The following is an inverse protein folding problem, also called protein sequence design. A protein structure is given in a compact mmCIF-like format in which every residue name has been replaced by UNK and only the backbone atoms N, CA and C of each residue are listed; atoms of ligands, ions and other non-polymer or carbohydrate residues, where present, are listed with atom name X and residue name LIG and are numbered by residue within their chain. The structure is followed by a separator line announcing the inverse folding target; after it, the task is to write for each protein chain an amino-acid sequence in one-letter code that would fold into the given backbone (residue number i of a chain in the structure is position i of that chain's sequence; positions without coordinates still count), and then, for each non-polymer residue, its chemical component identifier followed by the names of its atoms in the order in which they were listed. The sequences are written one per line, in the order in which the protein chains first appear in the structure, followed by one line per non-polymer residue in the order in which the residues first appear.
data_IF_510936837273
#
_entry.id   IF_510936837273
#
_cell.length_a   1.000
_cell.length_b   1.000
_cell.length_c   1.000
_cell.angle_alpha   90.00
_cell.angle_beta   90.00
_cell.angle_gamma   90.00
#
_symmetry.space_group_name_H-M   'P 1'
#
loop_
_entity.id
_entity.type
_entity.pdbx_description
1 polymer ?
#
# COMPACT_ATOMS: atom_id res chain seq x y z
N UNK A 1 16.72 21.37 -12.57
CA UNK A 1 17.91 21.07 -11.15
C UNK A 1 17.23 20.09 -10.23
N UNK A 2 17.73 19.04 -10.19
CA UNK A 2 17.00 18.06 -9.21
C UNK A 2 17.48 18.38 -7.78
N UNK A 3 16.07 18.36 -7.32
CA UNK A 3 16.48 18.52 -5.41
C UNK A 3 16.04 17.36 -4.47
N UNK A 4 17.25 16.17 -3.75
CA UNK A 4 16.65 15.79 -3.00
C UNK A 4 15.71 16.32 -1.86
N UNK A 5 14.74 15.46 -1.64
CA UNK A 5 14.05 15.82 -0.45
C UNK A 5 14.07 15.03 0.94
N UNK A 6 14.34 14.10 0.51
CA UNK A 6 14.65 12.55 1.60
C UNK A 6 15.55 11.91 1.36
N UNK A 7 16.27 11.28 1.87
CA UNK A 7 16.94 9.68 1.93
C UNK A 7 16.55 8.89 2.94
N UNK A 8 15.90 8.19 2.41
CA UNK A 8 15.53 7.09 3.69
C UNK A 8 16.28 5.72 3.38
N UNK A 9 17.19 5.51 4.80
CA UNK A 9 17.98 4.08 4.53
C UNK A 9 16.88 3.20 4.62
N UNK A 10 17.20 2.49 3.87
CA UNK A 10 16.98 0.78 3.74
C UNK A 10 17.48 -0.21 4.33
N UNK A 11 17.30 -0.78 6.00
CA UNK A 11 17.93 -1.56 6.55
C UNK A 11 18.69 -3.08 5.93
N UNK A 12 17.45 -4.04 5.11
CA UNK A 12 17.72 -4.68 4.70
C UNK A 12 17.42 -4.77 3.19
N UNK A 13 17.21 -5.74 2.06
CA UNK A 13 17.29 -5.71 0.80
C UNK A 13 16.28 -6.05 0.15
N UNK A 14 15.00 -5.50 0.86
CA UNK A 14 13.80 -5.87 0.24
C UNK A 14 12.62 -4.47 1.19
N UNK A 15 11.37 -5.17 0.62
CA UNK A 15 10.27 -4.05 1.07
C UNK A 15 10.58 -2.74 1.12
N UNK A 16 11.13 -1.98 0.22
CA UNK A 16 11.65 -0.32 0.03
C UNK A 16 10.20 0.76 -0.25
N UNK A 17 8.94 -0.48 -0.21
CA UNK A 17 7.97 0.13 -1.12
C UNK A 17 8.51 0.99 -1.86
N UNK A 18 7.92 2.57 -1.72
CA UNK A 18 8.74 3.33 -2.75
C UNK A 18 7.27 4.19 -3.79
N UNK A 19 5.76 3.83 -3.49
CA UNK A 19 4.99 4.15 -4.16
C UNK A 19 4.77 5.77 -3.26
N UNK A 20 4.47 7.16 -4.61
CA UNK A 20 4.85 8.52 -4.19
C UNK A 20 3.53 8.62 -5.18
N UNK A 21 2.22 9.64 -4.70
CA UNK A 21 1.55 10.16 -4.89
C UNK A 21 0.53 11.18 -4.30
N UNK A 22 0.37 12.57 -4.99
CA UNK A 22 -0.17 14.18 -4.67
C UNK A 22 -2.02 13.46 -3.76
N UNK A 23 -2.13 14.06 -2.66
CA UNK A 23 -3.77 13.97 -2.28
C UNK A 23 -4.40 14.60 -2.55
N UNK A 24 -5.73 14.64 -2.69
CA UNK A 24 -6.69 16.22 -3.21
C UNK A 24 -6.39 17.17 -2.31
N UNK A 25 -5.42 17.18 -0.94
CA UNK A 25 -4.80 18.07 -0.30
C UNK A 25 -4.05 18.43 -0.54
N UNK A 26 -3.22 18.51 -2.01
CA UNK A 26 -1.86 19.15 -2.06
C UNK A 26 -0.76 18.58 -1.73
N UNK A 27 -0.71 17.72 -0.99
CA UNK A 27 0.48 17.37 -0.49
C UNK A 27 0.84 15.83 -0.76
N UNK A 28 2.19 15.29 -0.83
CA UNK A 28 2.94 13.99 -1.29
C UNK A 28 3.10 13.11 -0.20
N UNK A 29 2.25 12.34 -0.28
CA UNK A 29 1.95 11.17 -0.03
C UNK A 29 3.38 9.88 -0.55
N UNK A 30 3.98 9.18 0.82
CA UNK A 30 4.83 8.42 0.31
C UNK A 30 5.03 7.04 0.71
N UNK A 31 5.23 5.76 0.38
CA UNK A 31 4.88 5.05 0.65
C UNK A 31 6.23 4.30 1.21
N UNK A 32 6.46 3.75 2.51
CA UNK A 32 7.48 2.87 3.23
C UNK A 32 7.49 1.40 3.54
N UNK A 33 7.85 0.37 2.72
CA UNK A 33 8.25 -0.60 3.76
C UNK A 33 8.59 -0.58 5.33
N UNK A 34 8.54 -1.61 5.58
CA UNK A 34 9.12 -2.41 6.97
C UNK A 34 10.45 -2.10 6.98
N UNK A 35 11.33 -2.51 6.44
CA UNK A 35 12.51 -2.56 6.02
C UNK A 35 13.31 -3.37 5.62
N UNK A 36 12.28 -4.89 5.32
CA UNK A 36 12.94 -5.95 4.73
C UNK A 36 12.60 -6.84 5.94
N UNK A 37 13.58 -7.87 5.01
CA UNK A 37 13.50 -9.60 5.80
C UNK A 37 12.41 -10.03 6.33
N UNK A 38 12.37 -11.15 7.40
CA UNK A 38 11.20 -11.91 7.49
C UNK A 38 10.53 -11.48 8.93
N UNK A 39 9.22 -11.60 8.96
CA UNK A 39 8.45 -11.50 9.82
C UNK A 39 8.81 -9.90 10.69
N UNK A 40 9.58 -8.31 9.84
CA UNK A 40 9.72 -7.17 10.48
C UNK A 40 10.78 -7.70 11.62
N UNK A 41 11.85 -8.29 11.29
CA UNK A 41 12.97 -8.00 12.55
C UNK A 41 14.56 -8.38 11.89
N UNK A 42 15.42 -8.30 12.65
CA UNK A 42 16.66 -8.46 12.50
C UNK A 42 17.53 -6.92 12.27
N UNK A 43 18.24 -6.49 11.31
CA UNK A 43 19.34 -5.65 11.13
C UNK A 43 18.27 -4.34 10.74
N UNK A 44 18.05 -3.50 12.16
CA UNK A 44 17.59 -1.95 11.46
C UNK A 44 15.97 -2.03 11.67
N UNK A 45 15.43 -2.93 12.84
CA UNK A 45 14.15 -2.95 13.24
C UNK A 45 14.08 -2.39 14.63
N UNK A 46 13.04 -1.99 15.44
CA UNK A 46 13.29 -1.45 16.75
C UNK A 46 12.63 -2.46 17.40
N UNK A 47 13.66 -2.38 18.81
CA UNK A 47 13.59 -3.18 19.85
C UNK A 47 11.77 -3.44 20.49
N UNK A 48 11.29 -4.09 21.00
CA UNK A 48 10.13 -4.62 22.18
C UNK A 48 9.89 -2.87 22.14
N UNK A 49 7.95 -3.20 21.95
CA UNK A 49 7.96 -1.50 22.42
C UNK A 49 6.06 -1.98 22.35
N UNK A 50 5.83 -3.27 21.83
CA UNK A 50 4.15 -3.88 21.43
C UNK A 50 4.74 -5.15 22.24
N UNK A 51 3.55 -5.42 23.23
CA UNK A 51 4.05 -6.36 24.00
C UNK A 51 3.43 -7.89 23.64
N UNK A 52 2.95 -7.95 22.58
CA UNK A 52 2.54 -9.35 21.60
C UNK A 52 3.70 -10.06 20.86
N UNK A 53 4.83 -9.04 20.59
CA UNK A 53 5.99 -9.37 19.66
C UNK A 53 7.33 -8.81 20.42
N UNK A 54 7.97 -8.95 19.71
CA UNK A 54 9.58 -8.48 20.25
C UNK A 54 10.19 -7.60 19.68
N UNK A 55 9.22 -7.18 18.87
CA UNK A 55 9.66 -5.36 18.20
C UNK A 55 8.63 -5.59 16.30
N UNK A 56 9.42 -4.78 15.70
CA UNK A 56 9.33 -4.26 14.58
C UNK A 56 9.00 -2.83 14.11
N UNK A 57 9.45 -2.43 12.98
CA UNK A 57 8.81 -1.25 12.78
C UNK A 57 7.89 -1.13 12.30
N UNK A 58 6.86 -2.11 11.53
CA UNK A 58 5.51 -1.89 11.49
C UNK A 58 4.90 -1.15 11.89
N UNK A 59 4.59 -1.06 12.95
CA UNK A 59 4.07 -0.92 14.66
C UNK A 59 4.69 0.82 15.04
N UNK A 60 6.04 1.00 15.01
CA UNK A 60 6.95 2.13 15.41
C UNK A 60 6.58 3.11 15.01
N UNK A 61 6.18 4.27 15.55
CA UNK A 61 5.92 5.46 15.09
C UNK A 61 7.46 6.47 15.92
N UNK A 62 8.09 5.87 16.27
CA UNK A 62 9.18 7.04 17.30
C UNK A 62 10.54 6.91 16.73
N UNK A 63 11.30 5.89 16.52
CA UNK A 63 12.43 5.79 15.87
C UNK A 63 12.98 6.00 14.34
N UNK A 64 11.98 5.53 14.02
CA UNK A 64 12.11 5.43 12.67
C UNK A 64 10.55 5.53 11.55
N UNK A 65 10.78 6.08 10.28
CA UNK A 65 9.57 6.00 9.34
C UNK A 65 9.03 4.78 8.91
N UNK A 66 9.44 3.41 8.82
CA UNK A 66 9.11 2.52 8.44
C UNK A 66 8.46 1.99 8.47
N UNK A 67 7.53 0.98 7.28
CA UNK A 67 6.15 0.64 7.47
C UNK A 67 4.44 1.43 7.82
N UNK A 68 5.16 2.21 7.05
CA UNK A 68 4.27 3.86 7.10
C UNK A 68 3.55 3.86 5.52
N UNK A 69 2.64 5.47 5.77
CA UNK A 69 2.74 5.91 4.99
C UNK A 69 2.81 6.98 5.40
N UNK A 70 3.70 8.09 4.74
CA UNK A 70 3.68 9.20 4.78
C UNK A 70 3.22 10.50 4.12
N UNK A 71 2.86 11.69 4.72
CA UNK A 71 2.82 12.54 4.07
C UNK A 71 3.60 14.12 4.48
N UNK A 72 3.84 14.74 4.03
CA UNK A 72 4.57 16.09 3.35
C UNK A 72 4.31 17.20 2.41
N UNK A 73 4.83 18.18 3.26
CA UNK A 73 4.78 19.66 2.20
C UNK A 73 5.90 19.60 1.45
N UNK A 74 5.15 19.29 0.10
CA UNK A 74 7.34 19.71 -0.88
C UNK A 74 6.96 21.24 -1.52
N UNK A 75 6.29 22.11 -1.32
CA UNK A 75 5.97 23.27 -1.28
C UNK A 75 6.55 24.34 -0.17
N UNK A 76 6.66 23.70 0.99
CA UNK A 76 7.00 24.87 2.12
C UNK A 76 8.59 23.99 2.77
N UNK A 77 9.09 24.33 3.34
CA UNK A 77 10.64 23.92 4.02
C UNK A 77 10.32 24.03 5.25
N UNK A 78 10.81 23.47 6.28
CA UNK A 78 11.44 23.61 7.58
C UNK A 78 10.36 22.97 8.64
N UNK A 79 10.03 21.61 8.56
CA UNK A 79 8.76 21.22 9.67
C UNK A 79 7.95 21.50 9.90
N UNK A 80 7.32 21.72 11.26
CA UNK A 80 5.94 22.17 11.92
C UNK A 80 6.36 24.18 12.14
N UNK A 81 7.44 24.22 12.51
CA UNK A 81 7.62 25.57 13.27
C UNK A 81 8.20 26.25 11.82
N UNK A 82 9.30 25.75 11.25
CA UNK A 82 9.96 26.49 9.86
C UNK A 82 11.77 27.04 10.16
N UNK A 83 11.41 25.98 11.67
CA UNK A 83 12.45 26.43 11.86
C UNK A 83 14.10 25.38 11.39
N UNK A 84 13.64 24.37 11.44
CA UNK A 84 14.80 23.33 10.59
C UNK A 84 15.30 23.48 9.29
N UNK A 85 16.18 22.34 8.69
CA UNK A 85 16.90 22.58 7.30
C UNK A 85 16.21 21.73 6.71
N UNK A 86 14.84 21.39 6.87
CA UNK A 86 14.30 20.20 6.09
C UNK A 86 13.90 20.94 4.96
N UNK A 87 13.89 19.90 3.74
CA UNK A 87 13.38 20.81 1.84
C UNK A 87 12.21 20.41 1.86
N UNK A 88 11.30 20.23 2.68
CA UNK A 88 9.82 20.10 3.03
C UNK A 88 9.31 20.43 4.37
N UNK A 89 8.36 21.01 4.81
CA UNK A 89 7.37 21.09 5.38
C UNK A 89 7.06 20.09 5.72
N UNK A 90 5.87 20.11 6.93
CA UNK A 90 4.99 19.22 7.76
C UNK A 90 3.83 19.56 7.63
N UNK A 91 2.76 19.32 7.71
CA UNK A 91 1.38 19.68 7.16
C UNK A 91 0.98 19.76 8.98
N UNK A 92 0.10 20.61 9.51
CA UNK A 92 0.00 21.46 10.85
C UNK A 92 -1.28 20.01 11.47
N UNK A 93 -2.01 19.09 10.58
CA UNK A 93 -2.88 18.51 10.85
C UNK A 93 -2.43 16.80 10.52
N UNK A 94 -1.01 16.69 10.56
CA UNK A 94 -0.86 15.61 10.30
C UNK A 94 -1.20 15.06 12.30
N UNK A 95 -0.96 13.42 12.15
CA UNK A 95 -1.62 13.04 13.05
C UNK A 95 -0.61 13.18 14.16
N UNK A 96 0.29 12.59 14.15
CA UNK A 96 1.84 13.14 15.28
C UNK A 96 2.26 14.28 15.53
N UNK A 97 1.42 15.52 14.70
CA UNK A 97 2.01 17.05 15.10
C UNK A 97 1.30 17.20 16.75
N UNK A 98 2.27 17.41 17.63
CA UNK A 98 2.24 17.76 18.41
C UNK A 98 2.41 16.73 20.02
N UNK A 99 2.53 15.52 19.41
CA UNK A 99 2.26 14.10 20.02
C UNK A 99 3.60 13.21 20.29
N UNK A 100 3.80 12.44 20.62
CA UNK A 100 4.82 11.37 20.58
C UNK A 100 4.73 10.77 19.30
N UNK A 101 6.23 10.51 18.61
CA UNK A 101 6.50 10.24 17.28
C UNK A 101 7.00 11.16 16.09
N UNK A 102 7.13 10.38 15.09
CA UNK A 102 7.41 11.44 14.05
C UNK A 102 6.69 12.10 13.06
N UNK A 103 6.24 13.14 13.21
CA UNK A 103 5.73 14.06 12.23
C UNK A 103 5.14 13.95 11.03
N UNK A 104 6.37 13.40 10.08
CA UNK A 104 5.38 12.55 8.63
C UNK A 104 4.94 11.67 8.21
N UNK A 105 4.77 11.11 9.79
CA UNK A 105 3.47 9.82 9.91
C UNK A 105 2.55 10.12 9.53
N UNK A 106 1.50 9.67 8.61
CA UNK A 106 0.14 9.64 7.99
C UNK A 106 -0.71 8.54 8.67
N UNK A 107 -0.16 7.61 8.22
CA UNK A 107 -0.89 6.11 9.09
C UNK A 107 0.96 4.94 8.85
N UNK A 108 0.39 4.17 9.79
CA UNK A 108 1.13 2.98 10.37
C UNK A 108 0.88 1.62 10.12
N UNK A 109 1.37 0.23 10.56
CA UNK A 109 1.43 -0.36 10.54
C UNK A 109 1.18 -1.61 9.35
N UNK A 110 1.90 -0.81 8.29
CA UNK A 110 1.99 -2.01 6.97
C UNK A 110 3.64 -2.39 6.93
N UNK A 111 3.65 -3.62 5.60
CA UNK A 111 4.39 -4.19 5.83
C UNK A 111 5.17 -3.53 4.88
N UNK A 112 4.42 -3.69 3.59
CA UNK A 112 5.31 -3.20 2.11
C UNK A 112 4.36 -2.44 1.02
N UNK A 113 3.42 -1.35 1.13
CA UNK A 113 3.06 -1.04 0.44
C UNK A 113 3.34 -0.44 -0.49
N UNK A 114 3.24 -0.87 -1.58
CA UNK A 114 3.71 -1.13 -2.49
C UNK A 114 3.10 -0.35 -3.86
N UNK A 115 1.64 0.47 -3.71
CA UNK A 115 1.04 1.00 -4.57
C UNK A 115 -0.03 1.82 -3.90
N UNK A 116 0.05 2.95 -4.06
CA UNK A 116 -0.97 4.16 -3.74
C UNK A 116 -1.64 4.53 -4.54
N UNK A 117 -3.21 4.44 -4.66
CA UNK A 117 -3.98 5.20 -5.54
C UNK A 117 -5.07 5.86 -5.04
N UNK A 118 -5.36 7.14 -5.76
CA UNK A 118 -6.27 7.99 -5.28
C UNK A 118 -7.27 8.06 -6.07
N UNK A 119 -8.88 8.41 -5.32
CA UNK A 119 -10.10 8.06 -6.44
C UNK A 119 -10.79 9.20 -4.64
N UNK A 120 -10.81 10.88 -5.50
CA UNK A 120 -11.75 11.54 -4.60
C UNK A 120 -10.28 11.68 -3.56
N UNK A 121 -11.29 11.57 -1.89
CA UNK A 121 -10.49 11.73 -0.91
C UNK A 121 -10.07 10.61 -0.47
N UNK A 122 -10.61 9.26 -1.38
CA UNK A 122 -10.55 7.86 -0.62
C UNK A 122 -8.65 7.48 -1.23
N UNK A 123 -7.84 7.03 -0.59
CA UNK A 123 -6.61 6.80 -0.61
C UNK A 123 -6.77 5.20 -0.51
N UNK A 124 -6.23 4.23 -1.65
CA UNK A 124 -6.16 3.10 -1.48
C UNK A 124 -4.34 2.47 -1.69
N UNK A 125 -4.13 1.65 -0.33
CA UNK A 125 -3.35 1.20 -0.51
C UNK A 125 -2.84 -0.37 -0.82
N UNK A 126 -2.18 -0.54 -1.67
CA UNK A 126 -2.10 -2.47 -1.63
C UNK A 126 -0.90 -2.57 -0.86
N UNK A 127 -1.04 -3.23 0.18
CA UNK A 127 0.19 -3.82 1.08
C UNK A 127 0.44 -5.16 0.76
N UNK A 128 2.17 -5.53 0.29
CA UNK A 128 2.16 -6.62 0.07
C UNK A 128 2.16 -8.02 1.46
N UNK A 129 1.69 -9.13 1.76
CA UNK A 129 1.71 -9.78 2.89
C UNK A 129 3.30 -10.64 2.86
N UNK A 130 3.21 -10.94 4.37
CA UNK A 130 4.20 -11.96 4.39
C UNK A 130 4.62 -13.59 3.77
N UNK A 131 3.16 -14.14 3.95
CA UNK A 131 3.43 -15.32 3.37
C UNK A 131 2.07 -15.97 3.41
N UNK A 132 1.38 -15.29 4.31
CA UNK A 132 -0.37 -15.98 4.00
C UNK A 132 -2.01 -15.48 3.15
N UNK A 133 -1.29 -13.74 3.23
CA UNK A 133 -2.46 -13.01 2.86
C UNK A 133 -2.00 -11.84 2.34
N UNK A 134 -2.55 -11.32 1.37
CA UNK A 134 -2.31 -9.76 0.40
C UNK A 134 -3.56 -9.20 0.59
N UNK A 135 -3.24 -8.06 0.81
CA UNK A 135 -4.28 -6.77 1.48
C UNK A 135 -4.01 -5.51 0.40
N UNK A 136 -5.62 -5.00 0.33
CA UNK A 136 -5.60 -3.18 0.24
C UNK A 136 -6.11 -2.56 1.22
N UNK A 137 -5.48 -1.83 1.51
CA UNK A 137 -6.14 -0.72 2.43
C UNK A 137 -6.88 0.69 2.48
N UNK A 138 -7.58 1.05 2.52
CA UNK A 138 -8.34 2.54 3.10
C UNK A 138 -7.61 3.13 3.68
N UNK A 139 -6.62 3.92 3.29
CA UNK A 139 -5.71 4.93 3.99
C UNK A 139 -6.63 5.94 5.04
N UNK A 140 -6.41 5.93 6.52
CA UNK A 140 -7.23 6.90 7.23
C UNK A 140 -5.73 7.50 8.39
N UNK A 141 -6.29 8.67 8.21
CA UNK A 141 -5.35 9.48 9.14
C UNK A 141 -5.35 9.12 10.34
N UNK A 142 -3.91 8.61 10.79
CA UNK A 142 -3.18 8.20 12.04
C UNK A 142 -3.76 6.71 11.88
N UNK A 143 -4.06 6.22 11.12
CA UNK A 143 -4.50 4.42 10.72
C UNK A 143 -3.64 3.84 11.08
N UNK A 144 -3.93 2.80 12.09
CA UNK A 144 -2.74 1.52 12.14
C UNK A 144 -2.96 0.41 11.64
N UNK A 145 -2.22 -0.14 10.63
CA UNK A 145 -2.80 -1.70 9.87
C UNK A 145 -2.39 -2.91 10.59
N UNK A 146 -1.76 -2.96 11.73
CA UNK A 146 -1.24 -4.07 12.28
C UNK A 146 -0.55 -4.89 12.39
N UNK A 147 0.58 -4.53 11.41
CA UNK A 147 1.40 -5.35 10.50
C UNK A 147 2.37 -4.98 11.53
N UNK A 148 3.49 -5.72 12.30
CA UNK A 148 3.42 -7.24 12.61
C UNK A 148 2.72 -7.76 13.56
N UNK A 149 1.77 -7.96 13.75
CA UNK A 149 0.87 -8.55 15.01
C UNK A 149 -0.74 -8.95 14.01
N UNK A 150 -0.60 -8.48 12.72
CA UNK A 150 -1.77 -9.20 11.70
C UNK A 150 -1.08 -8.90 10.64
N UNK A 151 -1.30 -9.64 10.06
CA UNK A 151 -1.55 -10.29 8.24
C UNK A 151 -2.27 -10.39 7.64
N UNK A 152 -3.21 -9.20 6.99
CA UNK A 152 -4.51 -9.16 6.68
C UNK A 152 -5.04 -9.08 7.73
N UNK A 153 -6.18 -9.16 7.98
CA UNK A 153 -7.44 -9.06 9.16
C UNK A 153 -7.00 -10.83 9.84
N UNK A 154 -6.26 -11.47 9.38
CA UNK A 154 -5.41 -12.72 10.39
C UNK A 154 -4.19 -12.33 11.65
N UNK A 155 -4.41 -13.59 12.48
CA UNK A 155 -3.22 -13.27 13.58
C UNK A 155 -1.80 -13.42 12.60
N UNK A 156 -0.85 -12.74 13.21
CA UNK A 156 1.01 -13.55 13.09
C UNK A 156 1.54 -12.98 13.62
N UNK A 157 2.48 -13.66 14.60
CA UNK A 157 3.17 -13.46 15.94
C UNK A 157 2.75 -13.34 17.00
N UNK A 158 1.63 -13.31 16.47
CA UNK A 158 0.62 -13.23 18.33
C UNK A 158 -0.23 -14.44 18.79
N UNK A 159 -0.10 -14.67 20.47
CA UNK A 159 -0.66 -15.32 20.78
C UNK A 159 -2.51 -15.68 20.51
N UNK A 160 -2.81 -14.03 20.37
CA UNK A 160 -4.05 -13.52 20.42
C UNK A 160 -4.05 -12.51 19.49
N UNK A 161 -5.05 -13.19 18.69
CA UNK A 161 -5.25 -11.66 17.44
C UNK A 161 -5.41 -10.53 18.16
N UNK A 162 -4.30 -9.17 18.14
CA UNK A 162 -4.87 -8.07 18.37
C UNK A 162 -5.57 -7.75 17.86
N UNK A 163 -6.42 -6.56 18.03
CA UNK A 163 -7.84 -6.08 17.62
C UNK A 163 -7.89 -4.33 17.35
N UNK A 164 -6.69 -4.27 18.72
CA UNK A 164 -6.33 -2.86 19.23
C UNK A 164 -4.95 -2.94 19.90
N UNK A 165 -4.30 -2.04 19.49
CA UNK A 165 -3.04 -1.36 20.49
C UNK A 165 -3.09 -1.56 21.78
N UNK A 166 -1.98 -1.48 22.39
CA UNK A 166 -1.79 -1.87 24.03
C UNK A 166 -2.64 -0.64 24.84
N UNK A 167 -2.83 0.21 24.08
CA UNK A 167 -3.48 1.18 24.91
C UNK A 167 -4.95 2.01 24.27
N UNK A 168 -5.85 1.07 23.31
CA UNK A 168 -7.05 0.45 23.15
C UNK A 168 -7.44 1.29 21.45
N UNK A 169 -6.19 1.41 21.30
CA UNK A 169 -6.55 2.38 19.72
C UNK A 169 -6.80 1.16 18.48
N UNK A 170 -8.05 1.12 17.91
CA UNK A 170 -8.16 -0.11 17.12
C UNK A 170 -7.07 -0.28 15.95
N UNK A 171 -6.91 -1.25 15.57
CA UNK A 171 -6.18 -1.78 14.43
C UNK A 171 -7.68 -1.76 13.32
N UNK A 172 -7.01 -1.38 12.26
CA UNK A 172 -7.65 -0.85 11.27
C UNK A 172 -7.82 -2.54 10.16
N UNK A 173 -9.07 -3.40 9.44
CA UNK A 173 -9.14 -4.18 9.10
C UNK A 173 -9.01 -3.42 7.81
N UNK A 174 -8.05 -4.54 6.61
CA UNK A 174 -8.43 -3.79 5.14
C UNK A 174 -9.95 -3.94 4.19
N UNK A 175 -9.75 -3.26 3.49
CA UNK A 175 -10.99 -3.54 2.31
C UNK A 175 -10.84 -4.48 1.49
N UNK A 176 -9.91 -5.10 1.06
CA UNK A 176 -9.64 -6.38 0.40
C UNK A 176 -8.65 -6.90 0.87
N UNK A 177 -9.32 -8.28 1.23
CA UNK A 177 -7.74 -9.70 1.33
C UNK A 177 -8.25 -10.35 0.88
N UNK A 178 -7.06 -11.24 0.36
CA UNK A 178 -7.04 -12.85 0.08
C UNK A 178 -6.11 -13.48 0.17
N UNK A 179 -5.97 -14.94 0.25
CA UNK A 179 -4.87 -15.84 0.83
C UNK A 179 -3.96 -15.96 -0.88
N UNK A 180 -2.50 -16.50 -0.48
CA UNK A 180 -1.89 -16.79 -0.59
C UNK A 180 -2.22 -18.05 -2.18
N UNK A 181 -3.07 -18.82 -1.87
CA UNK A 181 -2.98 -20.16 -2.62
C UNK A 181 -4.61 -19.89 -2.55
N UNK A 182 -5.09 -20.91 -3.68
CA UNK A 182 -6.74 -21.15 -3.33
C UNK A 182 -7.66 -21.20 -4.82
N UNK A 183 -8.63 -21.61 -5.01
CA UNK A 183 -9.57 -22.15 -6.62
C UNK A 183 -10.24 -20.51 -6.34
N UNK A 184 -10.04 -19.58 -5.50
CA UNK A 184 -10.71 -18.16 -6.02
C UNK A 184 -9.66 -16.88 -6.21
N UNK A 185 -9.85 -15.68 -5.62
CA UNK A 185 -8.70 -14.75 -5.89
C UNK A 185 -7.27 -15.31 -4.75
N UNK A 186 -6.57 -15.38 -5.51
CA UNK A 186 -5.29 -15.34 -5.23
C UNK A 186 -3.94 -14.95 -5.58
N UNK A 187 -2.77 -15.09 -4.65
CA UNK A 187 -1.78 -14.39 -5.73
C UNK A 187 -0.67 -13.96 -4.42
N UNK A 188 0.51 -13.65 -4.99
CA UNK A 188 2.16 -14.11 -3.69
C UNK A 188 2.36 -11.87 -3.72
N UNK A 189 2.01 -11.59 -4.16
CA UNK A 189 1.77 -9.75 -3.93
C UNK A 189 1.03 -8.78 -4.97
N UNK A 190 0.22 -8.48 -3.90
CA UNK A 190 -0.81 -7.49 -4.12
C UNK A 190 0.02 -6.01 -5.10
N UNK A 191 -0.37 -6.01 -6.63
CA UNK A 191 0.24 -4.83 -7.17
C UNK A 191 -0.52 -3.47 -7.18
N UNK A 192 -1.92 -3.68 -6.89
CA UNK A 192 -2.67 -2.87 -6.46
C UNK A 192 -3.26 -2.15 -7.90
N UNK A 193 -4.30 -0.97 -7.88
CA UNK A 193 -5.10 -0.97 -9.03
C UNK A 193 -5.21 0.46 -9.10
N UNK A 194 -6.56 0.56 -9.59
CA UNK A 194 -7.50 1.91 -8.99
C UNK A 194 -9.19 2.03 -9.54
N UNK A 195 -9.80 3.02 -9.02
CA UNK A 195 -11.54 2.78 -9.02
C UNK A 195 -11.44 3.07 -10.72
N UNK A 196 -11.96 2.26 -11.01
CA UNK A 196 -12.49 2.49 -12.30
C UNK A 196 -13.67 3.64 -12.94
N UNK A 197 -12.86 4.86 -13.45
CA UNK A 197 -13.98 6.11 -13.94
C UNK A 197 -14.36 6.28 -15.57
N UNK A 198 -13.61 5.13 -15.78
CA UNK A 198 -14.15 5.64 -17.32
C UNK A 198 -15.45 5.03 -18.05
N UNK A 199 -15.41 5.30 -19.53
CA UNK A 199 -17.02 4.85 -19.65
C UNK A 199 -17.12 3.26 -20.69
N UNK A 200 -16.05 3.42 -21.08
CA UNK A 200 -15.74 2.17 -22.14
C UNK A 200 -16.50 0.53 -21.62
N UNK A 201 -16.33 0.56 -19.99
CA UNK A 201 -16.39 -0.70 -19.54
C UNK A 201 -18.00 -0.72 -18.89
N UNK A 202 -18.76 0.03 -18.61
CA UNK A 202 -19.82 0.62 -18.25
C UNK A 202 -20.12 -0.51 -16.71
N UNK A 203 -20.00 -2.05 -16.81
CA UNK A 203 -19.86 -3.14 -15.37
C UNK A 203 -19.08 -2.72 -14.59
N UNK A 204 -17.80 -2.23 -14.85
CA UNK A 204 -16.75 -1.64 -13.67
C UNK A 204 -17.06 -0.30 -13.10
N UNK A 205 -18.11 0.58 -13.63
CA UNK A 205 -18.39 1.91 -13.15
C UNK A 205 -18.11 1.82 -11.31
N UNK A 206 -17.45 2.55 -10.99
CA UNK A 206 -16.86 2.55 -9.66
C UNK A 206 -16.21 1.51 -8.75
N UNK A 207 -16.09 0.34 -9.25
CA UNK A 207 -15.33 -0.71 -9.05
C UNK A 207 -13.99 -0.52 -8.50
N UNK A 208 -13.31 -0.97 -7.96
CA UNK A 208 -11.43 -1.12 -7.52
C UNK A 208 -11.17 -2.33 -7.97
N UNK A 209 -10.30 -1.84 -9.49
CA UNK A 209 -9.83 -2.91 -10.73
C UNK A 209 -8.45 -2.96 -9.97
N UNK A 210 -7.85 -4.20 -9.73
CA UNK A 210 -6.86 -4.49 -9.01
C UNK A 210 -6.03 -6.01 -9.82
N UNK A 211 -5.00 -6.28 -9.77
CA UNK A 211 -4.33 -7.26 -9.89
C UNK A 211 -3.19 -8.00 -8.81
N UNK A 212 -2.21 -8.85 -9.28
CA UNK A 212 -1.45 -9.89 -7.93
C UNK A 212 -0.51 -9.71 -9.22
N UNK A 213 0.63 -9.84 -8.57
CA UNK A 213 2.14 -10.44 -9.53
C UNK A 213 1.87 -11.81 -10.21
N UNK A 214 1.92 -12.64 -9.11
CA UNK A 214 1.56 -14.07 -9.55
C UNK A 214 0.37 -14.56 -9.55
N UNK A 215 -0.45 -14.26 -10.47
CA UNK A 215 -1.86 -14.72 -10.37
C UNK A 215 -2.28 -14.81 -11.93
N UNK A 216 -0.90 -15.39 -12.86
CA UNK A 216 -1.60 -15.86 -14.04
C UNK A 216 -2.20 -14.65 -15.06
N UNK A 217 -2.03 -13.16 -14.21
CA UNK A 217 -2.38 -12.10 -15.22
C UNK A 217 -4.26 -11.83 -14.94
N UNK A 218 -4.70 -12.65 -13.99
CA UNK A 218 -5.81 -12.29 -13.38
C UNK A 218 -5.81 -10.56 -13.35
N UNK A 219 -6.65 -10.46 -13.45
CA UNK A 219 -7.61 -9.23 -12.99
C UNK A 219 -9.02 -9.27 -12.47
N UNK A 220 -9.11 -8.21 -10.89
CA UNK A 220 -9.83 -8.86 -9.76
C UNK A 220 -10.17 -7.02 -9.73
N UNK A 221 -11.76 -7.04 -9.43
CA UNK A 221 -12.72 -6.20 -8.91
C UNK A 221 -13.29 -6.43 -8.10
N UNK A 222 -13.54 -5.15 -7.05
CA UNK A 222 -14.21 -4.98 -6.18
C UNK A 222 -15.09 -4.11 -6.02
N UNK A 223 -16.03 -3.70 -5.17
CA UNK A 223 -17.13 -2.80 -5.45
C UNK A 223 -17.06 -1.92 -3.77
N UNK A 224 -16.20 -1.03 -3.77
CA UNK A 224 -16.50 -0.41 -2.79
C UNK A 224 -17.76 -0.04 -1.40
N UNK A 225 -18.15 -0.58 -0.12
CA UNK A 225 -18.86 -1.33 0.81
C UNK A 225 -18.26 -0.46 1.88
N UNK A 226 -19.74 -0.55 3.12
CA UNK A 226 -19.49 -0.40 4.53
C UNK A 226 -18.88 -1.56 5.04
N UNK A 227 -19.39 -2.49 4.46
CA UNK A 227 -18.67 -4.02 5.36
C UNK A 227 -17.42 -4.50 4.67
N UNK A 228 -16.56 -4.46 5.21
CA UNK A 228 -14.84 -5.09 5.21
C UNK A 228 -15.27 -6.35 5.29
N UNK A 229 -14.30 -6.84 5.18
CA UNK A 229 -13.71 -7.21 3.50
C UNK A 229 -14.71 -7.05 2.48
N UNK A 230 -14.86 -6.49 1.12
CA UNK A 230 -15.51 -6.29 0.15
C UNK A 230 -15.34 -7.56 -0.23
N UNK A 231 -16.37 -8.04 -1.46
CA UNK A 231 -16.31 -9.25 -2.25
C UNK A 231 -15.83 -8.76 -3.29
N UNK A 232 -14.61 -9.98 -3.36
CA UNK A 232 -13.57 -9.50 -4.86
C UNK A 232 -14.46 -10.64 -5.62
N UNK A 233 -14.42 -10.08 -7.04
CA UNK A 233 -14.90 -11.10 -8.32
C UNK A 233 -13.22 -10.65 -9.75
N UNK A 234 -13.13 -12.09 -10.09
CA UNK A 234 -12.74 -12.20 -11.13
C UNK A 234 -13.02 -11.37 -12.17
N UNK A 235 -12.30 -10.59 -12.97
CA UNK A 235 -12.88 -9.96 -14.30
C UNK A 235 -12.90 -10.95 -15.91
N UNK A 236 -13.25 -11.51 -16.49
CA UNK A 236 -13.11 -12.23 -17.20
C UNK A 236 -12.61 -11.76 -18.28
N UNK A 237 -11.12 -12.35 -19.13
CA UNK A 237 -10.39 -11.01 -20.21
C UNK A 237 -10.33 -12.59 -21.02
N UNK A 238 -11.04 -12.03 -22.16
CA UNK A 238 -11.55 -12.99 -23.44
C UNK A 238 -10.76 -12.97 -24.56
N UNK A 239 -9.79 -11.52 -24.49
CA UNK A 239 -8.91 -10.93 -25.82
C UNK A 239 -7.13 -10.29 -25.11
N UNK A 240 -6.60 -11.62 -24.90
CA UNK A 240 -5.55 -10.77 -24.05
C UNK A 240 -4.18 -11.38 -25.60
N UNK A 241 -4.26 -10.28 -26.46
CA UNK A 241 -3.00 -10.38 -27.60
C UNK A 241 -1.76 -10.35 -27.14
N UNK A 242 -1.39 -10.27 -25.81
CA UNK A 242 -0.06 -9.92 -25.02
C UNK A 242 0.71 -11.08 -24.40
N UNK A 243 0.34 -11.78 -24.44
CA UNK A 243 0.91 -13.20 -23.20
C UNK A 243 1.24 -12.58 -22.05
N UNK A 244 0.65 -11.70 -21.48
CA UNK A 244 0.90 -11.16 -20.08
C UNK A 244 0.17 -11.49 -19.23
N UNK A 245 0.60 -12.94 -18.70
CA UNK A 245 0.71 -13.44 -17.10
C UNK A 245 1.23 -12.74 -16.08
N UNK A 246 2.00 -11.58 -15.93
CA UNK A 246 2.14 -11.18 -14.97
C UNK A 246 2.17 -9.40 -15.06
N UNK A 247 0.76 -9.21 -14.38
CA UNK A 247 1.23 -8.04 -13.56
C UNK A 247 1.77 -7.50 -13.02
N UNK A 248 1.94 -5.85 -14.16
CA UNK A 248 3.43 -5.34 -13.30
C UNK A 248 2.92 -3.88 -12.50
N UNK A 249 1.87 -3.57 -13.08
CA UNK A 249 1.44 -1.89 -12.62
C UNK A 249 0.04 -1.92 -13.39
N UNK A 250 -0.89 -1.11 -12.72
CA UNK A 250 -2.03 -0.37 -13.09
C UNK A 250 -1.35 1.29 -13.39
N UNK A 251 -2.21 1.39 -14.20
CA UNK A 251 -2.51 3.56 -14.26
C UNK A 251 -4.09 3.76 -15.21
N UNK A 252 -4.35 4.73 -14.26
CA UNK A 252 -5.60 5.54 -15.36
C UNK A 252 -5.74 6.40 -14.99
N UNK A 253 -5.83 6.91 -16.90
CA UNK A 253 -5.95 7.97 -17.56
C UNK A 253 -6.77 9.21 -17.34
N UNK A 254 -6.88 10.21 -17.41
CA UNK A 254 -7.29 11.64 -17.25
C UNK A 254 -8.69 10.96 -17.76
N UNK A 255 -9.42 10.46 -18.42
CA UNK A 255 -10.78 9.97 -19.48
C UNK A 255 -11.20 8.87 -17.97
N UNK A 256 -10.57 8.54 -16.99
CA UNK A 256 -10.79 7.48 -16.17
C UNK A 256 -10.44 5.77 -17.12
N UNK A 257 -10.16 5.82 -17.97
CA UNK A 257 -10.10 4.57 -18.47
C UNK A 257 -8.64 3.82 -18.31
N UNK A 258 -8.43 2.37 -17.87
CA UNK A 258 -7.02 1.76 -17.13
C UNK A 258 -6.38 1.33 -18.19
N UNK A 259 -5.17 1.04 -17.90
CA UNK A 259 -4.12 0.54 -18.60
C UNK A 259 -3.48 -0.11 -17.62
N UNK A 260 -2.82 -1.39 -17.88
CA UNK A 260 -2.33 -2.50 -17.54
C UNK A 260 -0.99 -2.43 -18.45
N UNK A 261 0.17 -2.70 -17.04
CA UNK A 261 1.50 -2.94 -17.56
C UNK A 261 1.52 -4.18 -17.50
N UNK A 262 2.03 -5.51 -18.27
CA UNK A 262 1.64 -6.39 -18.07
C UNK A 262 3.61 -7.07 -18.53
N UNK A 263 4.09 -8.57 -18.59
CA UNK A 263 5.34 -8.96 -19.00
C UNK A 263 4.70 -10.70 -19.30
N UNK A 264 5.60 -10.96 -20.40
CA UNK A 264 5.42 -12.69 -20.12
C UNK A 264 6.47 -13.50 -19.51
N UNK A 265 7.47 -12.48 -18.14
CA UNK A 265 8.09 -13.34 -17.06
C UNK A 265 8.01 -12.89 -16.25
N UNK A 266 7.89 -13.66 -15.07
CA UNK A 266 7.81 -13.33 -13.26
C UNK A 266 9.41 -12.77 -13.32
N UNK A 267 10.15 -12.25 -14.17
CA UNK A 267 11.19 -11.12 -13.26
C UNK A 267 11.50 -9.65 -14.02
N UNK A 268 11.63 -8.93 -13.47
CA UNK A 268 11.74 -7.72 -13.45
C UNK A 268 13.17 -7.48 -15.04
N UNK A 269 13.24 -8.17 -15.74
CA UNK A 269 14.28 -8.54 -16.90
C UNK A 269 13.88 -8.53 -18.32
N UNK A 270 14.31 -8.34 -19.22
CA UNK A 270 14.04 -8.44 -20.24
C UNK A 270 13.65 -7.33 -21.64
N UNK A 271 12.64 -7.52 -22.40
CA UNK A 271 12.04 -6.17 -23.10
C UNK A 271 10.39 -6.49 -23.69
N UNK A 272 9.83 -7.93 -23.11
CA UNK A 272 8.93 -8.52 -23.02
C UNK A 272 7.41 -7.25 -22.19
N UNK A 273 7.79 -6.41 -21.85
CA UNK A 273 6.85 -5.44 -20.99
C UNK A 273 6.20 -4.80 -22.14
N UNK A 274 4.59 -5.20 -21.92
CA UNK A 274 3.87 -4.33 -22.75
C UNK A 274 2.59 -3.42 -21.50
N UNK A 275 2.39 -2.15 -22.77
CA UNK A 275 0.66 -1.88 -21.88
C UNK A 275 0.04 -2.04 -22.80
N UNK A 276 -1.08 -2.21 -21.65
CA UNK A 276 -2.61 -2.82 -22.71
C UNK A 276 -3.79 -1.74 -21.80
N UNK A 277 -4.63 -0.92 -22.57
CA UNK A 277 -5.53 -0.39 -22.75
C UNK A 277 -6.98 -1.57 -22.12
N UNK A 278 -7.62 -1.45 -21.30
CA UNK A 278 -8.63 -2.05 -21.09
C UNK A 278 -10.02 -1.76 -21.53
N UNK A 279 -10.38 -2.38 -21.87
CA UNK A 279 -11.66 -2.59 -23.33
C UNK A 279 -13.19 -3.34 -22.62
N UNK A 280 -14.25 -2.87 -23.01
CA UNK A 280 -15.39 -3.95 -22.82
C UNK A 280 -15.52 -3.90 -24.51
N UNK A 281 -16.09 -5.52 -24.58
CA UNK A 281 -17.17 -6.09 -25.35
C UNK A 281 -18.49 -5.76 -25.44
#
# INVERSE_FOLDING_TARGET
SEMCIRNSPEPQSNHNAGAVAFGPDGYLYVATGDGGGANDEGRGHVDDWYDAVPGGNGQDVTENLLGSVLRIDVDSTGGVSGDDDRPYGIPEDNPLVGSDGLDEQYAWGLRNPWRLSFDGEDCYVADVGQGAWEEVNLLERGGNYGWNVREGAHCFRADDCPTETPDGAPLLDPVLEYPHSGDGPSGVAVIGGHVYRGESISALSGAYVFADWQSEGRLFAARPSESRPWDIAEIPVTDRDDGGTNVLAFGRAPDGELYVCTSDRPIVTGSSGALNRLTGV
#
